data_IF_821775820924
#
_entry.id   IF_821775820924
#
_cell.length_a   1.000
_cell.length_b   1.000
_cell.length_c   1.000
_cell.angle_alpha   90.00
_cell.angle_beta   90.00
_cell.angle_gamma   90.00
#
_symmetry.space_group_name_H-M   'P 1'
#
loop_
_entity.id
_entity.type
_entity.pdbx_description
1 polymer ?
#
# COMPACT_ATOMS: atom_id res chain seq x y z
N UNK A 1 -13.33 -1.72 -28.76
CA UNK A 1 -12.39 -0.82 -28.47
C UNK A 1 -13.37 -0.39 -27.52
N UNK A 2 -13.27 -1.01 -26.16
CA UNK A 2 -14.39 -0.35 -24.74
C UNK A 2 -13.29 0.72 -24.34
N UNK A 3 -13.85 2.02 -24.13
CA UNK A 3 -13.54 3.42 -23.51
C UNK A 3 -12.72 3.02 -21.73
N UNK A 4 -11.35 3.35 -21.89
CA UNK A 4 -11.25 3.22 -20.69
C UNK A 4 -11.52 4.22 -20.10
N UNK A 5 -12.46 4.14 -18.97
CA UNK A 5 -12.97 4.97 -18.36
C UNK A 5 -12.15 5.34 -16.97
N UNK A 6 -11.49 6.87 -16.66
CA UNK A 6 -10.91 6.98 -15.60
C UNK A 6 -12.44 7.41 -14.47
N UNK A 7 -12.10 6.56 -13.32
CA UNK A 7 -13.04 7.39 -11.92
C UNK A 7 -12.10 7.87 -11.05
N UNK A 8 -12.58 8.60 -10.83
CA UNK A 8 -11.95 9.82 -9.26
C UNK A 8 -13.15 10.46 -8.57
N UNK A 9 -12.87 10.39 -6.93
CA UNK A 9 -13.69 10.93 -6.62
C UNK A 9 -13.49 11.09 -4.99
N UNK A 10 -13.29 11.92 -4.09
CA UNK A 10 -13.13 11.98 -2.94
C UNK A 10 -14.28 11.22 -1.83
N UNK A 11 -13.51 10.32 -1.36
CA UNK A 11 -14.51 9.78 -0.21
C UNK A 11 -13.89 9.80 1.11
N UNK A 12 -15.29 9.90 2.02
CA UNK A 12 -15.09 9.91 3.52
C UNK A 12 -14.28 8.69 4.08
N UNK A 13 -13.43 8.74 4.61
CA UNK A 13 -12.38 7.65 5.20
C UNK A 13 -13.90 6.06 5.28
N UNK A 14 -14.86 6.26 6.23
CA UNK A 14 -15.91 5.35 6.18
C UNK A 14 -16.33 5.00 5.02
N UNK A 15 -16.15 5.32 3.87
CA UNK A 15 -16.53 5.03 2.74
C UNK A 15 -15.58 3.78 2.33
N UNK A 16 -14.17 4.67 2.23
CA UNK A 16 -12.62 4.07 1.74
C UNK A 16 -12.98 2.83 2.54
N UNK A 17 -13.12 2.49 3.62
CA UNK A 17 -13.17 1.10 4.87
C UNK A 17 -14.54 0.64 4.98
N UNK A 18 -14.99 0.72 3.65
CA UNK A 18 -16.59 -0.06 3.29
C UNK A 18 -16.07 -1.43 2.61
N UNK A 19 -17.27 -1.41 2.12
CA UNK A 19 -17.59 -2.75 1.40
C UNK A 19 -17.39 -2.60 -0.26
N UNK A 20 -17.11 -0.92 -0.85
CA UNK A 20 -16.82 -0.23 -2.00
C UNK A 20 -15.33 -0.97 -2.27
N UNK A 21 -14.76 -0.79 -1.38
CA UNK A 21 -13.56 -1.42 -1.45
C UNK A 21 -12.94 -2.72 -1.00
N UNK A 22 -11.84 -3.72 -1.55
CA UNK A 22 -11.48 -4.65 -0.73
C UNK A 22 -9.88 -4.73 -1.47
N UNK A 23 -9.35 -4.09 -0.56
CA UNK A 23 -7.36 -3.27 -1.11
C UNK A 23 -6.64 -4.37 -0.92
N UNK A 24 -5.84 -4.97 -2.03
CA UNK A 24 -4.96 -5.70 -2.20
C UNK A 24 -3.66 -5.04 -2.36
N UNK A 25 -2.33 -4.70 -1.80
CA UNK A 25 -1.17 -4.45 -2.13
C UNK A 25 -0.79 -5.78 -3.05
N UNK A 26 -0.32 -5.65 -3.78
CA UNK A 26 0.38 -6.34 -4.77
C UNK A 26 1.90 -6.84 -4.74
N UNK A 27 2.42 -7.71 -4.90
CA UNK A 27 3.64 -7.56 -4.51
C UNK A 27 4.91 -7.18 -5.46
N UNK A 28 4.37 -6.56 -6.07
CA UNK A 28 5.27 -5.69 -6.87
C UNK A 28 5.32 -4.33 -6.08
N UNK A 29 4.67 -3.91 -5.29
CA UNK A 29 5.14 -2.87 -3.97
C UNK A 29 5.87 -3.19 -3.47
N UNK A 30 6.26 -1.35 -3.33
CA UNK A 30 7.20 -1.52 -2.01
C UNK A 30 7.19 -1.98 -0.34
N UNK A 31 7.54 -2.81 0.00
CA UNK A 31 7.42 -3.06 1.83
C UNK A 31 6.37 -1.60 2.43
N UNK A 32 5.94 -1.70 3.43
CA UNK A 32 5.52 -0.87 4.55
C UNK A 32 6.68 -0.57 4.94
N UNK A 33 6.98 0.79 4.85
CA UNK A 33 8.28 1.68 5.37
C UNK A 33 7.96 3.15 5.78
N UNK A 34 6.81 3.47 6.04
CA UNK A 34 6.80 4.34 6.83
C UNK A 34 7.16 4.29 8.44
N UNK A 35 7.74 5.20 9.15
CA UNK A 35 8.79 4.90 9.79
C UNK A 35 7.81 6.28 11.04
N UNK A 36 8.23 6.23 12.87
CA UNK A 36 7.19 7.10 13.78
C UNK A 36 7.04 8.58 12.91
N UNK A 37 8.39 8.74 12.51
CA UNK A 37 8.11 10.17 11.86
C UNK A 37 6.81 10.58 11.47
N UNK A 38 6.94 9.45 9.84
CA UNK A 38 5.85 9.83 9.24
C UNK A 38 4.06 9.34 9.77
N UNK A 39 4.29 8.68 10.36
CA UNK A 39 3.04 8.19 11.59
C UNK A 39 2.73 9.44 12.57
N UNK A 40 3.91 9.67 13.24
CA UNK A 40 3.58 10.92 14.37
C UNK A 40 3.48 11.91 13.94
N UNK A 41 3.50 12.44 12.26
CA UNK A 41 3.11 13.40 11.11
C UNK A 41 1.61 13.34 11.27
N UNK A 42 1.53 11.78 10.19
CA UNK A 42 0.15 12.21 10.38
C UNK A 42 -0.75 12.10 11.36
N UNK A 43 -0.33 11.77 12.64
CA UNK A 43 -1.17 11.90 13.79
C UNK A 43 -1.24 13.47 14.38
N UNK A 44 -0.19 13.47 14.25
CA UNK A 44 -0.18 15.61 14.10
C UNK A 44 -1.20 16.37 13.23
N UNK A 45 -1.16 15.91 12.44
CA UNK A 45 -2.10 16.50 11.54
C UNK A 45 -3.23 16.46 11.79
N UNK A 46 -3.74 15.03 12.07
CA UNK A 46 -5.36 14.97 12.54
C UNK A 46 -5.69 15.50 13.57
N UNK A 47 -4.62 15.88 14.63
CA UNK A 47 -5.14 16.16 15.94
C UNK A 47 -5.30 17.58 15.93
N UNK A 48 -4.21 18.27 14.85
CA UNK A 48 -4.99 19.84 14.56
C UNK A 48 -5.95 20.02 14.10
N UNK A 49 -6.19 19.44 13.13
CA UNK A 49 -7.41 19.22 12.06
C UNK A 49 -8.62 19.27 12.52
N UNK A 50 -8.74 18.36 13.69
CA UNK A 50 -9.96 17.89 14.09
C UNK A 50 -10.58 19.20 14.75
N UNK A 51 -10.09 20.52 14.93
CA UNK A 51 -9.98 21.65 16.12
C UNK A 51 -10.92 20.85 17.78
N UNK A 52 -11.14 21.90 18.37
CA UNK A 52 -11.24 22.17 19.89
C UNK A 52 -12.94 21.29 20.12
N UNK A 53 -13.06 20.57 21.05
CA UNK A 53 -14.68 19.87 21.34
C UNK A 53 -15.51 21.07 21.41
N UNK A 54 -15.72 22.21 21.18
CA UNK A 54 -16.40 23.37 21.60
C UNK A 54 -17.26 23.45 19.99
N UNK A 55 -16.90 22.37 18.86
CA UNK A 55 -17.01 22.52 17.66
C UNK A 55 -17.92 21.27 17.18
N UNK A 56 -19.22 21.07 16.75
CA UNK A 56 -19.48 19.88 16.52
C UNK A 56 -18.80 19.49 14.92
N UNK A 57 -18.79 17.87 14.79
CA UNK A 57 -17.83 16.90 14.02
C UNK A 57 -18.96 17.64 13.10
N UNK A 58 -19.67 18.08 12.52
CA UNK A 58 -20.58 18.16 11.71
C UNK A 58 -20.38 19.39 10.91
N UNK A 59 -19.31 20.51 11.88
CA UNK A 59 -18.89 21.87 11.15
C UNK A 59 -17.53 21.89 10.96
N UNK A 60 -17.25 20.95 11.46
CA UNK A 60 -15.25 20.62 11.49
C UNK A 60 -15.05 20.63 9.81
N UNK A 61 -13.65 21.17 9.46
CA UNK A 61 -13.97 21.72 8.29
C UNK A 61 -12.75 20.47 7.79
N UNK A 62 -13.25 19.73 6.46
CA UNK A 62 -12.90 18.55 5.55
C UNK A 62 -11.32 18.36 5.47
N UNK A 63 -10.85 17.27 5.86
CA UNK A 63 -9.47 17.40 5.88
C UNK A 63 -9.15 16.49 5.08
N UNK A 64 -7.80 16.64 4.07
CA UNK A 64 -7.65 16.55 2.84
C UNK A 64 -6.18 15.33 3.23
N UNK A 65 -6.26 13.57 3.21
CA UNK A 65 -5.11 12.91 3.52
C UNK A 65 -4.86 12.78 2.58
N UNK A 66 -4.99 12.83 1.02
CA UNK A 66 -3.96 12.43 0.15
C UNK A 66 -4.66 11.85 -1.34
N UNK A 67 -4.27 11.09 -2.14
CA UNK A 67 -4.73 10.49 -3.52
C UNK A 67 -4.31 8.83 -2.31
N UNK A 68 -5.46 8.10 -3.57
CA UNK A 68 -4.64 6.56 -3.70
C UNK A 68 -5.14 6.61 -5.19
N UNK A 69 -4.59 5.68 -5.92
CA UNK A 69 -4.52 5.02 -7.28
C UNK A 69 -4.68 3.52 -7.08
N UNK A 70 -5.69 3.12 -8.08
CA UNK A 70 -6.62 1.51 -7.61
C UNK A 70 -6.72 1.13 -9.29
N UNK A 71 -5.86 0.31 -9.45
CA UNK A 71 -6.50 -0.81 -10.49
C UNK A 71 -8.03 -1.42 -10.09
N UNK A 72 -9.22 -1.25 -10.55
CA UNK A 72 -10.10 -1.58 -9.72
C UNK A 72 -11.31 -2.03 -11.53
N UNK A 73 -11.73 -2.72 -11.05
CA UNK A 73 -12.45 -3.72 -12.42
C UNK A 73 -14.11 -2.60 -12.06
N UNK A 74 -14.78 -2.60 -12.85
CA UNK A 74 -15.83 -1.52 -12.84
C UNK A 74 -17.16 -2.91 -12.04
N UNK A 75 -17.81 -1.98 -10.77
CA UNK A 75 -18.69 -2.45 -10.54
C UNK A 75 -18.14 -4.02 -9.20
N UNK A 76 -16.64 -3.97 -9.27
CA UNK A 76 -16.19 -4.72 -8.17
C UNK A 76 -15.29 -4.09 -7.00
N UNK A 77 -15.85 -4.60 -5.63
CA UNK A 77 -14.63 -4.32 -4.67
C UNK A 77 -13.63 -4.26 -4.82
N UNK A 78 -12.51 -5.09 -5.32
CA UNK A 78 -11.57 -5.32 -5.52
C UNK A 78 -10.74 -4.75 -6.05
N UNK A 79 -9.37 -4.16 -5.59
CA UNK A 79 -8.82 -3.29 -5.77
C UNK A 79 -7.37 -3.16 -5.52
N UNK A 80 -6.94 -3.54 -6.73
CA UNK A 80 -5.11 -3.70 -6.48
C UNK A 80 -4.35 -2.36 -6.01
N UNK A 81 -4.17 -1.34 -5.35
CA UNK A 81 -3.22 -0.38 -5.00
C UNK A 81 -1.79 -0.04 -5.51
N UNK A 82 -1.79 0.82 -6.52
CA UNK A 82 -1.26 1.49 -7.26
C UNK A 82 0.13 2.25 -6.48
N UNK A 83 -0.99 3.01 -5.55
CA UNK A 83 -0.51 4.31 -4.60
C UNK A 83 -1.31 4.57 -3.45
N UNK A 84 -0.48 4.97 -2.22
CA UNK A 84 -1.24 5.33 -1.21
C UNK A 84 -1.40 3.82 0.33
N UNK A 85 -0.76 2.82 -0.90
CA UNK A 85 0.17 1.90 0.54
C UNK A 85 0.02 2.11 1.48
N UNK A 86 1.20 3.06 2.18
CA UNK A 86 1.26 3.37 3.22
C UNK A 86 0.64 3.81 4.23
N UNK A 87 -0.22 4.94 3.41
CA UNK A 87 -1.74 5.36 4.57
C UNK A 87 -2.35 4.54 4.74
N UNK A 88 -2.98 3.65 3.99
CA UNK A 88 -3.68 2.70 3.99
C UNK A 88 -3.21 1.58 5.02
N UNK A 89 -1.97 1.47 5.08
CA UNK A 89 -1.98 0.74 5.94
C UNK A 89 -1.82 1.21 7.41
N UNK A 90 -1.05 2.48 7.85
CA UNK A 90 -0.80 3.47 9.07
C UNK A 90 -2.76 3.61 9.39
N UNK A 91 -3.31 4.09 8.25
CA UNK A 91 -4.73 4.37 8.84
C UNK A 91 -5.59 2.75 9.65
N UNK A 92 -5.15 1.81 8.94
CA UNK A 92 -5.70 0.50 9.41
C UNK A 92 -4.90 0.17 10.71
N UNK A 93 -3.77 0.83 10.86
CA UNK A 93 -2.78 0.56 12.52
C UNK A 93 -3.91 1.28 13.34
N UNK A 94 -3.64 2.26 12.89
CA UNK A 94 -4.75 3.72 13.56
C UNK A 94 -6.19 3.13 14.20
N UNK A 95 -7.01 2.40 13.55
CA UNK A 95 -8.20 1.83 13.38
C UNK A 95 -8.06 0.85 14.67
N UNK A 96 -7.12 -0.14 14.67
CA UNK A 96 -6.72 -1.09 15.24
C UNK A 96 -5.83 -0.59 16.75
N UNK A 97 -5.43 0.34 16.98
CA UNK A 97 -5.35 1.26 18.18
C UNK A 97 -6.87 1.94 18.62
N UNK A 98 -7.44 2.43 18.12
CA UNK A 98 -8.39 3.24 18.42
C UNK A 98 -9.52 2.22 19.46
N UNK A 99 -9.56 1.27 18.64
CA UNK A 99 -10.49 -0.41 18.81
C UNK A 99 -9.96 -0.76 19.85
N UNK A 100 -8.93 -0.73 19.99
CA UNK A 100 -8.38 -1.11 22.09
C UNK A 100 -8.80 -0.10 22.66
N UNK A 101 -8.64 1.09 22.23
CA UNK A 101 -8.92 2.00 23.58
C UNK A 101 -10.53 2.17 23.80
N UNK A 102 -11.36 1.56 22.50
CA UNK A 102 -12.52 1.98 23.07
C UNK A 102 -13.27 0.85 22.87
N UNK A 103 -13.14 -0.16 23.90
CA UNK A 103 -13.64 -1.93 24.01
C UNK A 103 -15.49 -1.63 23.70
N UNK A 104 -16.35 -0.50 24.20
CA UNK A 104 -17.35 -0.48 24.12
C UNK A 104 -17.94 0.22 22.56
N UNK A 105 -17.10 0.27 21.82
CA UNK A 105 -17.08 0.38 20.00
C UNK A 105 -16.42 -0.50 19.24
N UNK A 106 -15.77 -1.86 19.94
CA UNK A 106 -14.78 -2.62 19.41
C UNK A 106 -15.51 -3.19 18.09
N UNK A 107 -16.43 -3.97 17.74
CA UNK A 107 -17.00 -3.78 17.24
C UNK A 107 -17.36 -3.26 15.87
N UNK A 108 -18.10 -1.89 16.11
CA UNK A 108 -17.87 -0.82 14.96
C UNK A 108 -16.28 -0.85 14.10
N UNK A 109 -15.58 -0.57 15.34
CA UNK A 109 -14.11 -0.29 14.85
C UNK A 109 -13.91 -1.58 14.00
N UNK A 110 -14.17 -2.68 14.38
CA UNK A 110 -13.49 -3.97 13.73
C UNK A 110 -14.23 -3.75 12.35
N UNK A 111 -15.26 -3.27 11.86
CA UNK A 111 -16.17 -2.99 11.02
C UNK A 111 -15.17 -2.52 10.22
N UNK A 112 -14.23 -0.92 10.07
CA UNK A 112 -13.53 -1.26 9.17
C UNK A 112 -11.69 -1.63 8.68
N UNK A 113 -11.67 -2.24 9.84
CA UNK A 113 -10.17 -2.98 9.82
C UNK A 113 -10.48 -4.30 9.01
N UNK A 114 -11.76 -5.01 9.23
CA UNK A 114 -12.26 -6.69 8.57
C UNK A 114 -13.55 -6.15 8.04
N UNK A 115 -14.05 -6.50 6.75
CA UNK A 115 -15.40 -6.80 6.39
C UNK A 115 -16.09 -7.58 7.67
N UNK A 116 -17.65 -7.58 8.21
CA UNK A 116 -17.62 -8.72 8.92
C UNK A 116 -18.54 -9.83 7.58
N UNK A 117 -18.96 -10.97 8.48
CA UNK A 117 -19.41 -11.90 7.56
C UNK A 117 -21.39 -11.64 7.68
N UNK A 118 -21.38 -11.79 6.01
CA UNK A 118 -23.25 -11.19 6.14
C UNK A 118 -23.64 -12.40 5.17
N UNK A 119 -24.37 -13.50 6.33
CA UNK A 119 -24.72 -14.45 5.35
C UNK A 119 -25.70 -14.32 4.15
N UNK A 120 -27.02 -13.03 4.43
CA UNK A 120 -27.94 -12.90 3.68
C UNK A 120 -27.28 -11.95 2.39
N UNK A 121 -26.35 -11.66 2.27
CA UNK A 121 -25.63 -10.66 1.34
C UNK A 121 -24.69 -11.69 0.96
N UNK A 122 -24.44 -13.22 1.27
CA UNK A 122 -23.69 -13.95 0.14
C UNK A 122 -21.76 -13.31 0.97
N UNK A 123 -21.98 -12.54 1.81
CA UNK A 123 -19.93 -11.83 2.18
C UNK A 123 -20.13 -12.71 3.23
N UNK A 124 -17.95 -12.89 2.60
CA UNK A 124 -17.77 -13.66 3.49
C UNK A 124 -17.23 -12.46 4.65
N UNK A 125 -16.56 -12.73 5.80
CA UNK A 125 -15.59 -12.32 6.93
C UNK A 125 -14.51 -12.17 6.19
N UNK A 126 -13.39 -11.21 5.90
CA UNK A 126 -12.17 -11.06 5.76
C UNK A 126 -11.70 -9.57 5.72
N UNK A 127 -10.19 -9.45 5.68
CA UNK A 127 -9.54 -8.17 5.86
C UNK A 127 -9.80 -7.15 4.60
N UNK A 128 -10.48 -5.86 5.44
CA UNK A 128 -10.40 -4.53 4.22
C UNK A 128 -8.90 -3.78 3.18
N UNK A 129 -7.93 -4.65 3.84
CA UNK A 129 -6.72 -4.18 3.50
C UNK A 129 -5.49 -5.26 3.50
N UNK A 130 -5.24 -6.60 2.31
CA UNK A 130 -4.13 -7.39 2.10
C UNK A 130 -2.95 -6.82 1.91
N UNK A 131 -1.75 -6.89 2.77
CA UNK A 131 -0.51 -6.31 2.42
C UNK A 131 0.12 -7.14 1.20
N UNK A 132 1.58 -7.26 1.00
CA UNK A 132 2.16 -7.96 0.05
C UNK A 132 2.21 -9.54 0.49
N UNK A 133 2.31 -10.76 0.32
CA UNK A 133 2.04 -12.32 0.82
C UNK A 133 2.88 -12.25 1.63
N UNK A 134 4.17 -11.58 1.77
CA UNK A 134 5.21 -12.04 2.70
C UNK A 134 4.83 -11.54 3.92
N UNK A 135 4.27 -10.38 4.27
CA UNK A 135 3.94 -9.31 5.34
C UNK A 135 2.59 -9.48 5.85
N UNK A 136 1.26 -10.33 5.04
CA UNK A 136 0.01 -10.42 5.16
C UNK A 136 0.05 -11.26 6.49
N UNK A 137 0.38 -11.79 6.76
CA UNK A 137 0.07 -13.43 7.82
C UNK A 137 0.46 -12.52 9.41
N UNK A 138 1.50 -11.87 9.38
CA UNK A 138 1.88 -10.97 10.14
C UNK A 138 1.00 -9.89 10.26
N UNK A 139 0.86 -9.16 9.37
CA UNK A 139 -0.11 -7.54 9.61
C UNK A 139 -1.27 -8.33 10.13
N UNK A 140 -2.00 -9.42 9.67
CA UNK A 140 -3.05 -10.24 9.92
C UNK A 140 -3.02 -10.14 11.72
N UNK A 141 -2.14 -10.67 12.10
CA UNK A 141 -2.50 -11.40 12.93
C UNK A 141 -1.71 -10.61 14.05
N UNK A 142 -0.83 -9.59 14.25
CA UNK A 142 -0.40 -8.82 14.61
C UNK A 142 -1.71 -7.07 14.70
N UNK A 143 -2.27 -6.78 13.86
CA UNK A 143 -2.88 -5.45 14.01
C UNK A 143 -4.77 -5.79 13.47
N UNK A 144 -4.86 -7.01 12.71
CA UNK A 144 -6.40 -6.81 12.18
C UNK A 144 -7.38 -7.76 13.18
N UNK A 145 -6.68 -8.97 13.85
CA UNK A 145 -7.16 -9.12 15.07
C UNK A 145 -6.59 -8.85 16.31
N UNK A 146 -7.85 -8.96 16.81
CA UNK A 146 -8.18 -7.71 18.55
C UNK A 146 -7.15 -8.49 19.43
N UNK A 147 -6.60 -9.95 19.20
CA UNK A 147 -6.01 -10.59 20.51
C UNK A 147 -4.53 -10.05 20.76
N UNK A 148 -4.05 -10.02 19.83
CA UNK A 148 -2.65 -9.63 19.87
C UNK A 148 -1.99 -8.30 20.21
N UNK A 149 -2.59 -7.41 19.82
CA UNK A 149 -2.85 -5.74 19.66
C UNK A 149 -2.10 -5.80 21.70
N UNK A 150 -2.51 -6.43 22.50
CA UNK A 150 -2.26 -6.12 23.67
C UNK A 150 -0.90 -7.01 23.80
N UNK A 151 -0.13 -7.67 22.72
CA UNK A 151 1.24 -7.86 23.32
C UNK A 151 2.21 -7.30 22.53
N UNK A 152 1.54 -6.52 21.58
CA UNK A 152 2.93 -5.82 20.71
C UNK A 152 3.69 -4.63 21.76
N UNK A 153 3.45 -4.01 23.01
CA UNK A 153 4.92 -3.38 23.86
C UNK A 153 5.64 -4.65 24.49
N UNK A 154 5.51 -6.11 24.60
CA UNK A 154 6.22 -7.00 24.98
C UNK A 154 7.33 -7.74 23.91
N UNK A 155 6.78 -7.56 22.41
CA UNK A 155 7.27 -8.44 21.41
C UNK A 155 8.78 -8.22 21.51
N UNK A 156 9.58 -8.90 20.99
CA UNK A 156 10.85 -8.68 20.48
C UNK A 156 11.36 -8.57 19.39
N UNK A 157 11.67 -7.40 18.84
CA UNK A 157 11.61 -7.01 17.44
C UNK A 157 13.26 -7.80 16.81
N UNK A 158 13.98 -8.30 17.22
CA UNK A 158 15.40 -8.97 17.10
C UNK A 158 15.08 -9.71 16.08
N UNK A 159 14.45 -10.55 15.17
CA UNK A 159 14.31 -11.25 14.11
C UNK A 159 12.89 -10.55 13.45
N UNK A 160 12.58 -9.56 13.51
CA UNK A 160 11.55 -9.23 12.34
C UNK A 160 12.23 -8.40 11.16
N UNK A 161 11.37 -8.65 9.86
CA UNK A 161 11.75 -7.77 8.85
C UNK A 161 11.45 -6.37 9.23
N UNK A 162 12.51 -5.55 8.30
CA UNK A 162 11.92 -4.29 8.89
C UNK A 162 11.00 -3.68 8.17
N UNK A 163 9.75 -4.11 7.46
CA UNK A 163 7.93 -4.10 7.57
C UNK A 163 7.50 -4.20 8.32
N UNK A 164 8.07 -5.58 9.25
CA UNK A 164 7.54 -5.88 10.34
C UNK A 164 7.83 -4.69 11.80
N UNK A 165 8.79 -4.71 11.88
CA UNK A 165 9.04 -3.77 12.77
C UNK A 165 8.62 -2.38 12.55
N UNK A 166 8.58 -1.57 11.57
CA UNK A 166 7.76 -0.52 11.03
C UNK A 166 6.61 -0.82 11.28
N UNK A 167 5.78 -1.57 11.51
CA UNK A 167 4.17 -2.01 11.78
C UNK A 167 3.91 -2.14 13.31
N UNK A 168 5.48 -2.60 13.71
CA UNK A 168 5.16 -2.35 15.66
C UNK A 168 5.76 -1.31 15.98
N UNK A 169 6.26 -0.36 15.66
CA UNK A 169 6.95 0.90 16.02
C UNK A 169 5.70 1.53 15.67
N UNK A 170 5.17 1.78 15.12
CA UNK A 170 4.30 2.51 14.41
C UNK A 170 2.83 2.27 15.38
N UNK A 171 2.64 1.08 15.82
CA UNK A 171 1.47 0.86 16.48
C UNK A 171 2.07 0.94 18.07
N UNK A 172 2.91 0.80 18.45
CA UNK A 172 3.48 1.42 19.86
C UNK A 172 3.43 2.94 19.55
N UNK A 173 3.82 3.51 19.22
CA UNK A 173 4.07 4.70 19.01
C UNK A 173 2.53 5.44 18.84
N UNK A 174 1.94 4.95 17.54
CA UNK A 174 0.37 5.36 18.46
C UNK A 174 -0.45 5.23 19.66
N UNK A 175 -0.09 4.02 20.53
CA UNK A 175 -0.74 3.54 21.55
C UNK A 175 -0.61 4.52 22.23
N UNK A 176 1.11 5.02 22.74
CA UNK A 176 1.70 5.53 23.08
C UNK A 176 0.68 6.98 23.15
N UNK A 177 1.33 7.76 22.06
CA UNK A 177 0.30 9.13 21.80
C UNK A 177 -1.06 9.17 21.75
N UNK A 178 -1.49 8.10 21.68
CA UNK A 178 -3.43 8.31 22.01
C UNK A 178 -3.54 8.75 22.95
N UNK A 179 -2.98 7.28 24.25
CA UNK A 179 -3.18 7.35 25.76
C UNK A 179 -2.43 9.21 26.30
N UNK A 180 -1.34 9.76 25.93
CA UNK A 180 -0.68 10.92 26.31
C UNK A 180 -1.73 11.77 25.91
N UNK A 181 -1.61 12.17 24.85
CA UNK A 181 -2.44 13.53 24.53
C UNK A 181 -4.47 13.23 24.46
N UNK A 182 -4.52 11.92 23.99
CA UNK A 182 -6.38 12.41 24.31
C UNK A 182 -6.35 10.42 25.75
N UNK A 183 -6.21 11.61 26.75
CA UNK A 183 -6.46 10.62 27.89
C UNK A 183 -7.78 9.88 28.03
N UNK A 184 -9.00 10.91 27.72
CA UNK A 184 -10.14 10.59 27.83
C UNK A 184 -10.66 10.03 27.33
N UNK A 185 -12.19 9.39 27.31
CA UNK A 185 -12.10 8.45 26.67
C UNK A 185 -13.16 9.42 25.49
N UNK A 186 -13.77 10.16 25.44
CA UNK A 186 -14.84 11.36 24.89
C UNK A 186 -13.88 11.22 23.29
N UNK A 187 -12.27 12.05 23.70
CA UNK A 187 -11.87 12.54 23.02
C UNK A 187 -11.08 11.33 22.28
N UNK A 188 -10.72 10.21 21.90
CA UNK A 188 -10.51 9.50 21.29
C UNK A 188 -12.10 9.33 20.46
N UNK A 189 -13.24 9.19 21.15
CA UNK A 189 -14.45 8.46 20.02
C UNK A 189 -14.36 10.06 19.37
N UNK A 190 -14.23 11.17 19.59
CA UNK A 190 -13.98 12.54 19.02
C UNK A 190 -13.13 12.77 17.66
N UNK A 191 -11.46 11.71 17.81
CA UNK A 191 -11.09 11.34 17.18
C UNK A 191 -11.55 10.48 15.95
N UNK A 192 -11.74 9.65 16.57
CA UNK A 192 -12.59 8.52 15.89
C UNK A 192 -13.86 8.93 14.44
N UNK A 193 -14.69 9.88 15.17
CA UNK A 193 -15.67 10.65 14.38
C UNK A 193 -15.02 11.73 13.26
N UNK A 194 -13.86 12.22 13.95
CA UNK A 194 -13.23 13.26 12.92
C UNK A 194 -12.61 11.91 11.51
N UNK A 195 -12.27 11.15 12.09
CA UNK A 195 -11.44 10.65 10.85
C UNK A 195 -12.62 10.00 9.93
N UNK A 196 -13.52 9.18 10.65
CA UNK A 196 -14.24 8.82 9.64
C UNK A 196 -15.43 9.65 9.06
N UNK A 197 -15.78 11.00 9.26
CA UNK A 197 -16.50 11.85 8.95
C UNK A 197 -16.02 13.04 8.11
N UNK A 198 -15.09 13.54 8.09
CA UNK A 198 -14.37 14.31 8.07
C UNK A 198 -12.94 14.66 7.10
N UNK A 199 -12.13 13.27 7.13
CA UNK A 199 -11.10 12.99 7.06
C UNK A 199 -11.57 11.98 5.47
N UNK A 200 -10.52 12.82 4.36
CA UNK A 200 -11.10 12.57 2.78
C UNK A 200 -10.21 11.76 2.05
N UNK A 201 -9.96 10.78 1.56
CA UNK A 201 -9.08 10.14 0.74
C UNK A 201 -9.56 10.29 -1.66
N UNK A 202 -9.16 10.89 -1.85
CA UNK A 202 -9.74 11.14 -3.79
C UNK A 202 -8.66 9.40 -4.17
N UNK A 203 -9.95 8.48 -4.68
CA UNK A 203 -9.82 7.68 -4.99
C UNK A 203 -9.87 7.63 -6.61
N UNK A 204 -8.84 7.36 -6.99
CA UNK A 204 -8.70 7.16 -8.85
C UNK A 204 -8.38 5.97 -9.16
N UNK A 205 -9.18 5.43 -10.03
CA UNK A 205 -9.63 4.07 -10.76
C UNK A 205 -9.69 3.72 -11.71
N UNK A 206 -8.51 3.16 -12.25
CA UNK A 206 -8.58 2.54 -13.57
C UNK A 206 -8.83 0.98 -13.86
N UNK A 207 -9.28 0.58 -14.80
CA UNK A 207 -9.51 -0.75 -15.51
C UNK A 207 -8.39 -1.72 -15.36
N UNK A 208 -6.76 -0.66 -15.49
CA UNK A 208 -5.28 -1.27 -16.30
C UNK A 208 -4.42 -1.13 -15.50
N UNK A 209 -3.40 -2.13 -15.34
CA UNK A 209 -2.47 -1.66 -14.95
C UNK A 209 -1.45 -0.27 -15.43
N UNK A 210 -1.54 -0.12 -16.92
CA UNK A 210 -0.53 0.70 -17.24
C UNK A 210 -1.24 2.32 -17.71
N UNK A 211 -3.01 2.65 -17.09
CA UNK A 211 -3.45 3.73 -16.90
C UNK A 211 -3.63 3.97 -15.53
N UNK A 212 -3.52 3.10 -14.70
CA UNK A 212 -2.34 3.36 -12.98
C UNK A 212 -1.52 4.15 -12.88
N UNK A 213 -0.80 3.20 -13.69
CA UNK A 213 0.59 3.48 -13.70
C UNK A 213 0.63 5.30 -14.54
N UNK A 214 0.32 5.39 -15.47
CA UNK A 214 0.28 7.07 -16.15
C UNK A 214 -0.22 7.92 -14.78
N UNK A 215 -1.75 7.75 -14.71
CA UNK A 215 -1.79 8.41 -13.27
C UNK A 215 -0.70 8.73 -12.10
N UNK A 216 -0.33 7.86 -11.75
CA UNK A 216 0.55 7.11 -10.70
C UNK A 216 1.73 8.54 -11.00
N UNK A 217 2.17 8.25 -12.05
CA UNK A 217 3.45 9.20 -12.60
C UNK A 217 3.40 10.59 -12.94
N UNK A 218 2.49 10.84 -13.05
CA UNK A 218 1.85 12.60 -12.96
C UNK A 218 1.27 12.70 -11.51
N UNK A 219 0.69 12.07 -10.76
CA UNK A 219 0.38 12.55 -9.68
C UNK A 219 1.77 12.64 -8.36
N UNK A 220 2.25 11.61 -8.53
CA UNK A 220 4.22 11.57 -7.92
C UNK A 220 5.59 12.52 -8.75
N UNK A 221 4.68 13.02 -10.41
CA UNK A 221 6.09 13.67 -10.81
C UNK A 221 6.42 15.30 -10.13
N UNK A 222 5.53 15.46 -8.09
CA UNK A 222 5.87 16.46 -8.23
C UNK A 222 5.99 16.40 -6.00
N UNK A 223 6.19 14.61 -5.91
CA UNK A 223 6.64 14.36 -5.33
C UNK A 223 7.91 13.26 -4.95
N UNK A 224 7.89 13.01 -3.24
CA UNK A 224 9.23 11.71 -3.28
C UNK A 224 9.44 10.94 -4.43
N UNK A 225 10.94 10.75 -5.51
CA UNK A 225 10.98 10.11 -6.56
C UNK A 225 10.60 8.54 -6.63
N UNK A 226 9.63 7.97 -7.21
CA UNK A 226 9.65 6.94 -7.36
C UNK A 226 11.11 6.73 -8.25
N UNK A 227 11.55 5.36 -7.56
CA UNK A 227 12.66 4.48 -7.92
C UNK A 227 12.31 4.19 -9.57
N UNK A 228 13.24 4.41 -10.34
CA UNK A 228 13.07 3.79 -11.79
C UNK A 228 13.18 1.88 -11.72
N UNK A 229 13.41 1.51 -10.76
CA UNK A 229 14.01 0.47 -10.52
C UNK A 229 12.13 -0.49 -9.78
N UNK A 230 11.36 0.78 -8.53
CA UNK A 230 10.46 0.33 -8.50
C UNK A 230 9.18 0.03 -9.88
N UNK A 231 9.39 1.21 -10.50
CA UNK A 231 8.54 1.08 -12.24
C UNK A 231 8.78 0.21 -12.42
N UNK A 232 10.18 -0.20 -13.06
CA UNK A 232 10.44 -1.15 -13.83
C UNK A 232 10.17 -2.68 -12.97
N UNK A 233 10.04 -2.95 -11.90
CA UNK A 233 9.23 -4.01 -10.89
C UNK A 233 7.89 -4.04 -11.03
N UNK A 234 7.30 -3.25 -11.08
CA UNK A 234 5.85 -3.44 -11.29
C UNK A 234 5.48 -3.67 -13.23
N UNK A 235 6.08 -3.23 -13.76
CA UNK A 235 5.94 -3.11 -15.02
C UNK A 235 6.04 -5.04 -15.09
N UNK A 236 7.68 -5.21 -14.95
CA UNK A 236 8.33 -6.66 -15.47
C UNK A 236 7.35 -7.43 -14.80
N UNK A 237 7.45 -7.68 -13.43
CA UNK A 237 6.39 -8.59 -12.75
C UNK A 237 5.18 -8.67 -12.98
N UNK A 238 4.51 -7.73 -13.32
CA UNK A 238 2.66 -7.63 -13.35
C UNK A 238 2.87 -8.04 -15.01
N UNK A 239 3.71 -8.63 -16.15
CA UNK A 239 3.92 -8.97 -17.14
C UNK A 239 3.77 -10.46 -16.58
N UNK A 240 4.53 -11.06 -15.96
CA UNK A 240 4.69 -12.14 -15.62
C UNK A 240 3.44 -12.69 -15.29
N UNK A 241 2.87 -11.76 -14.35
CA UNK A 241 1.45 -12.19 -13.71
C UNK A 241 0.22 -12.58 -14.91
N UNK A 242 0.57 -11.95 -16.02
CA UNK A 242 -0.43 -11.98 -17.23
C UNK A 242 0.18 -13.20 -18.30
N UNK A 243 1.56 -13.50 -17.86
CA UNK A 243 1.69 -14.75 -19.13
C UNK A 243 0.43 -15.86 -18.79
N UNK A 244 0.48 -16.95 -19.83
CA UNK A 244 -0.21 -18.20 -20.01
C UNK A 244 0.32 -18.93 -19.61
N UNK A 245 0.13 -19.10 -18.19
CA UNK A 245 0.38 -20.62 -16.83
C UNK A 245 -0.61 -21.59 -17.11
N UNK A 246 -0.13 -22.88 -17.22
CA UNK A 246 -1.06 -24.25 -17.04
C UNK A 246 -1.67 -24.09 -15.94
N UNK A 247 -1.59 -23.16 -14.55
CA UNK A 247 -2.43 -23.21 -13.57
C UNK A 247 -2.10 -22.00 -13.05
N UNK A 248 -3.31 -21.50 -12.15
CA UNK A 248 -3.53 -20.39 -11.94
C UNK A 248 -1.94 -20.00 -10.10
N UNK A 249 -2.14 -21.29 -9.91
CA UNK A 249 -0.73 -21.67 -9.09
C UNK A 249 0.53 -21.91 -9.44
N UNK A 250 1.02 -22.14 -10.95
CA UNK A 250 1.91 -21.72 -11.27
C UNK A 250 2.33 -20.39 -11.70
N UNK A 251 1.16 -19.35 -12.10
CA UNK A 251 1.64 -18.57 -12.29
C UNK A 251 1.81 -17.79 -10.73
N UNK A 252 1.34 -18.00 -9.39
CA UNK A 252 1.59 -17.65 -8.30
C UNK A 252 2.93 -17.31 -8.04
N UNK A 253 3.21 -18.92 -7.93
CA UNK A 253 4.34 -19.99 -8.00
C UNK A 253 5.78 -18.97 -8.64
N UNK A 254 5.42 -18.56 -9.85
CA UNK A 254 6.35 -17.98 -10.51
C UNK A 254 6.72 -16.57 -10.49
N UNK A 255 5.66 -15.65 -10.30
CA UNK A 255 5.28 -14.40 -9.75
C UNK A 255 5.91 -14.23 -8.27
N UNK A 256 5.99 -15.32 -7.20
CA UNK A 256 6.50 -14.71 -6.44
C UNK A 256 8.01 -15.00 -6.32
N UNK A 257 8.66 -16.29 -7.12
CA UNK A 257 9.69 -16.66 -7.35
C UNK A 257 10.71 -15.32 -7.49
N UNK A 258 10.10 -14.84 -8.65
CA UNK A 258 10.87 -13.39 -9.69
C UNK A 258 11.11 -12.14 -8.59
N UNK A 259 9.62 -12.23 -7.97
CA UNK A 259 9.60 -10.49 -7.24
C UNK A 259 10.61 -11.35 -5.84
N UNK A 260 10.84 -12.35 -5.15
CA UNK A 260 12.13 -12.54 -4.31
C UNK A 260 13.41 -12.24 -4.65
N UNK A 261 13.72 -12.80 -5.83
CA UNK A 261 14.83 -12.81 -6.85
C UNK A 261 15.29 -11.77 -6.85
N UNK A 262 13.75 -10.51 -7.25
CA UNK A 262 14.24 -8.99 -7.69
C UNK A 262 14.53 -8.07 -6.38
N UNK A 263 13.91 -8.52 -4.72
CA UNK A 263 14.11 -8.14 -3.75
C UNK A 263 15.67 -8.45 -2.90
N UNK A 264 15.82 -9.69 -3.69
CA UNK A 264 17.63 -10.27 -2.81
C UNK A 264 18.40 -9.22 -3.42
N UNK A 265 18.51 -9.11 -4.58
CA UNK A 265 19.18 -8.46 -5.49
C UNK A 265 19.45 -6.51 -4.65
N UNK A 266 18.23 -6.27 -5.22
CA UNK A 266 17.82 -4.63 -4.61
C UNK A 266 18.69 -4.53 -3.09
N UNK A 267 18.18 -5.72 -2.15
CA UNK A 267 18.86 -5.58 -0.94
C UNK A 267 20.40 -5.81 -0.76
N UNK A 268 20.89 -6.84 -2.07
CA UNK A 268 22.02 -6.91 -2.18
C UNK A 268 23.36 -5.86 -2.73
N UNK A 269 22.44 -5.40 -3.52
CA UNK A 269 23.32 -3.79 -4.35
C UNK A 269 23.07 -2.48 -3.35
N UNK A 270 22.00 -2.74 -3.00
CA UNK A 270 21.60 -1.33 -2.20
C UNK A 270 20.63 -0.32 -3.12
N UNK A 271 19.88 0.38 -3.08
CA UNK A 271 19.05 1.19 -4.12
C UNK A 271 19.67 2.03 -4.92
N UNK A 272 20.92 2.88 -4.97
CA UNK A 272 21.35 3.72 -5.92
C UNK A 272 22.42 2.97 -6.50
N UNK A 273 22.85 1.72 -6.64
CA UNK A 273 23.96 0.95 -7.56
C UNK A 273 22.62 0.33 -8.53
N UNK A 274 21.66 -0.38 -7.40
CA UNK A 274 20.62 -1.27 -8.41
C UNK A 274 19.79 0.16 -9.47
N UNK A 275 19.65 1.22 -8.92
CA UNK A 275 19.04 2.11 -10.13
C UNK A 275 20.16 2.32 -11.53
N UNK A 276 21.38 2.40 -10.92
CA UNK A 276 22.21 2.69 -12.11
C UNK A 276 22.65 1.04 -12.71
N UNK A 277 22.55 0.18 -12.30
CA UNK A 277 21.89 -1.03 -12.68
C UNK A 277 21.62 -0.82 -14.25
N UNK A 278 20.20 -0.48 -13.66
CA UNK A 278 19.18 -0.15 -15.14
C UNK A 278 19.69 0.61 -16.16
N UNK A 279 20.24 1.83 -15.62
CA UNK A 279 20.48 2.65 -16.77
C UNK A 279 21.48 2.29 -17.66
N UNK A 280 22.74 1.20 -16.93
CA UNK A 280 23.53 0.54 -18.15
C UNK A 280 23.25 -0.11 -18.93
N UNK A 281 21.88 -1.46 -18.16
CA UNK A 281 20.93 -2.45 -19.07
C UNK A 281 20.65 -1.49 -20.38
N UNK A 282 19.88 -0.49 -20.15
CA UNK A 282 19.37 0.53 -21.00
C UNK A 282 20.44 0.96 -22.14
N UNK A 283 21.74 1.54 -21.46
CA UNK A 283 22.60 2.12 -22.54
C UNK A 283 23.42 0.83 -23.35
N UNK A 284 23.30 -0.15 -22.98
CA UNK A 284 23.85 -1.29 -24.02
C UNK A 284 22.78 -1.55 -25.18
N UNK A 285 22.07 -1.80 -25.13
CA UNK A 285 20.28 -1.85 -26.25
C UNK A 285 20.46 -0.54 -26.96
N UNK A 286 19.98 0.92 -26.15
CA UNK A 286 20.31 2.00 -27.50
C UNK A 286 21.11 2.71 -27.24
N UNK A 287 22.43 2.31 -26.93
CA UNK A 287 23.71 2.97 -28.00
C UNK A 287 23.61 4.17 -28.50
N UNK A 288 22.90 5.03 -27.38
CA UNK A 288 22.94 6.65 -27.44
C UNK A 288 22.73 7.49 -26.39
N UNK A 289 23.12 8.61 -26.20
CA UNK A 289 22.90 9.46 -25.30
C UNK A 289 21.01 10.41 -24.79
N UNK A 290 20.79 10.06 -23.55
CA UNK A 290 19.19 10.35 -22.96
C UNK A 290 18.32 11.38 -24.01
N UNK A 291 17.76 10.98 -24.61
CA UNK A 291 16.40 11.87 -25.26
C UNK A 291 15.39 11.94 -24.74
N UNK A 292 14.72 10.66 -24.35
CA UNK A 292 13.30 10.82 -23.76
C UNK A 292 13.29 9.93 -22.06
N UNK A 293 12.45 9.77 -21.16
CA UNK A 293 11.77 9.34 -19.95
C UNK A 293 12.86 7.72 -19.91
N UNK A 294 13.30 7.67 -19.36
CA UNK A 294 14.22 6.69 -18.72
C UNK A 294 13.46 5.20 -19.48
N UNK A 295 11.81 5.29 -18.56
CA UNK A 295 10.90 4.14 -19.05
C UNK A 295 10.78 3.36 -19.96
N UNK A 296 10.06 5.10 -20.84
CA UNK A 296 9.65 4.68 -22.18
C UNK A 296 10.67 4.00 -23.03
N UNK A 297 11.68 4.28 -23.12
CA UNK A 297 13.05 3.95 -23.95
C UNK A 297 13.33 2.01 -23.23
N UNK A 298 13.50 2.08 -22.56
CA UNK A 298 13.26 0.83 -21.48
C UNK A 298 12.22 -0.62 -22.36
N UNK A 299 11.36 -0.26 -22.01
CA UNK A 299 10.20 -0.32 -23.06
C UNK A 299 10.47 -0.57 -24.05
N UNK A 300 10.55 0.27 -24.66
CA UNK A 300 11.11 0.58 -26.25
C UNK A 300 12.44 -0.44 -27.16
N UNK A 301 13.03 -0.66 -26.02
CA UNK A 301 13.93 -1.10 -26.70
C UNK A 301 15.29 -2.38 -25.63
N UNK A 302 14.56 -2.87 -24.22
CA UNK A 302 15.12 -3.32 -23.59
C UNK A 302 13.66 -4.83 -23.37
N UNK A 303 12.59 -4.45 -23.50
CA UNK A 303 11.53 -5.21 -22.78
C UNK A 303 10.91 -5.93 -24.48
N UNK A 304 10.76 -4.99 -25.57
CA UNK A 304 10.84 -5.94 -26.73
C UNK A 304 11.79 -6.81 -27.18
N UNK A 305 13.10 -6.33 -27.08
CA UNK A 305 13.82 -7.44 -26.95
C UNK A 305 14.48 -8.40 -26.42
N UNK A 306 13.72 -8.91 -25.25
CA UNK A 306 14.18 -9.67 -24.05
C UNK A 306 12.36 -9.89 -24.16
N UNK A 307 11.96 -10.87 -24.97
CA UNK A 307 10.65 -11.40 -25.47
C UNK A 307 9.54 -12.31 -24.39
N UNK A 308 10.81 -12.03 -23.22
CA UNK A 308 10.11 -13.14 -22.04
C UNK A 308 10.49 -12.36 -20.66
N UNK A 309 9.66 -11.81 -19.95
CA UNK A 309 9.69 -10.96 -18.55
C UNK A 309 10.99 -12.20 -17.45
N UNK A 310 10.41 -13.20 -17.76
CA UNK A 310 11.65 -14.23 -16.79
C UNK A 310 13.01 -14.51 -17.16
N UNK A 311 12.88 -14.15 -18.83
CA UNK A 311 13.94 -14.50 -19.43
C UNK A 311 15.26 -12.85 -18.97
N UNK A 312 14.10 -12.00 -18.85
CA UNK A 312 15.09 -10.81 -18.40
C UNK A 312 15.62 -10.81 -17.03
N UNK A 313 14.93 -11.31 -16.48
CA UNK A 313 15.32 -11.40 -14.56
C UNK A 313 16.60 -12.71 -14.93
N UNK A 314 16.28 -13.50 -15.63
CA UNK A 314 17.11 -14.82 -15.50
C UNK A 314 18.51 -14.62 -16.38
N UNK A 315 18.57 -13.37 -17.38
CA UNK A 315 19.52 -12.92 -17.99
C UNK A 315 20.34 -11.65 -17.11
N UNK A 316 19.52 -10.87 -17.09
CA UNK A 316 20.52 -9.49 -16.61
C UNK A 316 20.39 -9.08 -15.31
N UNK A 317 19.65 -10.10 -14.47
CA UNK A 317 19.53 -10.34 -13.00
C UNK A 317 20.16 -11.59 -12.36
N UNK A 318 20.82 -12.21 -13.11
CA UNK A 318 21.38 -13.28 -12.92
C UNK A 318 23.05 -12.92 -11.69
N UNK A 319 23.66 -13.32 -11.01
CA UNK A 319 24.21 -12.82 -9.61
C UNK A 319 25.40 -12.31 -10.19
N UNK A 320 25.79 -10.71 -9.99
CA UNK A 320 26.91 -10.23 -9.44
C UNK A 320 27.88 -11.30 -8.35
N UNK A 321 27.64 -12.72 -7.72
CA UNK A 321 28.36 -13.52 -7.26
C UNK A 321 29.20 -13.92 -8.05
N UNK A 322 30.50 -12.91 -8.98
CA UNK A 322 31.38 -13.31 -8.68
C UNK A 322 32.87 -12.91 -8.01
#
# INVERSE_FOLDING_TARGET
MTAIKIDGAGYPIKDIFSDQFSFNIPNYQRPYAWTTEETERLLDDLLDAMEDDKIDISEVSPYFLGNIVLIKPIDKPESEVVDGQQRLTTLTILFAVLRKFLPTYQHSLNEFICQPENLLTGNSARPRLYLRKRDCQFFEKQIQTSEELENVDTMTVKNLSDPEKNIIDNTRILLQRIAQELPEESQKIRLTQFLLQRCYLVAVSTPDFDSAYRIFSVLNDRGLDLSITDILKADIIGKISKQKFSSPEESQKTENKYTQKWEDLEEDLGRDAFKELFSHIRMIYRKSKLSRKVIEEFREYVLTEVNNPCNFINLFLKSCNR
#
